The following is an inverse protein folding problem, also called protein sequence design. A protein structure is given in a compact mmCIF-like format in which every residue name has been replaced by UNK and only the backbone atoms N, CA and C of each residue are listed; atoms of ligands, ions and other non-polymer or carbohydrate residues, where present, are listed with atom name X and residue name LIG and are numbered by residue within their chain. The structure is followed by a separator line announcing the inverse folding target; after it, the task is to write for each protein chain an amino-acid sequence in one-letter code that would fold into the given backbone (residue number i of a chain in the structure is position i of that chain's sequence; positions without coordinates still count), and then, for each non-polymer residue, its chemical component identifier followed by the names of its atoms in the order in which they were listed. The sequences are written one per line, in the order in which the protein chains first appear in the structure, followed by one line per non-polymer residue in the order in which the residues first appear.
data_IF_955318202981
#
_entry.id   IF_955318202981
#
_cell.length_a   1.000
_cell.length_b   1.000
_cell.length_c   1.000
_cell.angle_alpha   90.00
_cell.angle_beta   90.00
_cell.angle_gamma   90.00
#
_symmetry.space_group_name_H-M   'P 1'
#
loop_
_entity.id
_entity.type
_entity.pdbx_description
1 polymer ?
#
# COMPACT_ATOMS: atom_id res chain seq x y z
N UNK A 1 18.87 -40.05 1.72
CA UNK A 1 17.73 -39.10 0.96
C UNK A 1 18.50 -37.84 -0.44
N UNK A 2 18.34 -38.93 -1.20
CA UNK A 2 19.09 -38.00 -2.41
C UNK A 2 18.19 -36.52 -2.93
N UNK A 3 18.64 -35.64 -2.30
CA UNK A 3 18.32 -34.38 -2.82
C UNK A 3 17.71 -34.27 -4.09
N UNK A 4 16.56 -34.47 -4.67
CA UNK A 4 15.88 -34.32 -5.90
C UNK A 4 16.41 -32.96 -6.68
N UNK A 5 17.66 -32.95 -7.32
CA UNK A 5 17.77 -32.14 -8.28
C UNK A 5 17.00 -31.23 -9.19
N UNK A 6 16.31 -29.96 -8.28
CA UNK A 6 15.33 -29.53 -9.02
C UNK A 6 16.04 -28.91 -10.82
N UNK A 7 14.94 -29.77 -11.23
CA UNK A 7 14.92 -29.14 -13.15
C UNK A 7 15.30 -27.21 -13.27
N UNK A 8 16.47 -27.10 -13.70
CA UNK A 8 16.61 -25.64 -13.86
C UNK A 8 15.47 -24.61 -14.53
N UNK A 9 14.75 -24.17 -13.51
CA UNK A 9 13.18 -23.64 -13.89
C UNK A 9 13.94 -22.51 -14.96
N UNK A 10 13.27 -22.27 -16.40
CA UNK A 10 13.35 -21.81 -17.19
C UNK A 10 13.06 -19.99 -17.14
N UNK A 11 14.07 -19.57 -16.32
CA UNK A 11 13.88 -18.18 -16.14
C UNK A 11 13.06 -17.17 -17.15
N UNK A 12 13.13 -17.42 -18.41
CA UNK A 12 11.72 -17.04 -19.36
C UNK A 12 10.80 -16.97 -18.78
N UNK A 13 10.28 -18.20 -18.19
CA UNK A 13 8.60 -18.49 -18.19
C UNK A 13 8.38 -18.33 -16.66
N UNK A 14 6.78 -17.61 -16.42
CA UNK A 14 6.33 -17.27 -15.23
C UNK A 14 6.19 -18.60 -14.79
N UNK A 15 6.26 -18.71 -13.32
CA UNK A 15 6.06 -19.46 -12.63
C UNK A 15 5.47 -19.76 -11.10
N UNK A 16 4.76 -20.77 -10.67
CA UNK A 16 4.15 -20.78 -9.49
C UNK A 16 4.55 -19.63 -8.28
N UNK A 17 6.26 -19.70 -8.79
CA UNK A 17 7.03 -18.52 -7.28
C UNK A 17 6.74 -16.90 -7.55
N UNK A 18 6.88 -16.97 -9.11
CA UNK A 18 6.37 -15.53 -9.64
C UNK A 18 5.02 -15.32 -9.16
N UNK A 19 4.25 -16.12 -9.48
CA UNK A 19 2.78 -15.34 -9.53
C UNK A 19 2.16 -16.03 -7.95
N UNK A 20 2.69 -15.90 -6.72
CA UNK A 20 2.53 -16.33 -5.22
C UNK A 20 3.61 -14.75 -5.10
N UNK A 21 4.27 -14.38 -5.42
CA UNK A 21 4.93 -12.98 -5.63
C UNK A 21 4.21 -12.04 -5.74
N UNK A 22 3.58 -12.15 -7.22
CA UNK A 22 2.88 -10.73 -7.82
C UNK A 22 1.50 -11.16 -6.91
N UNK A 23 0.49 -12.05 -6.38
CA UNK A 23 -0.23 -11.81 -5.56
C UNK A 23 -0.10 -11.35 -4.05
N UNK A 24 1.43 -11.72 -3.30
CA UNK A 24 1.25 -11.03 -2.27
C UNK A 24 1.97 -9.56 -2.17
N UNK A 25 2.23 -9.12 -3.26
CA UNK A 25 2.96 -7.28 -3.34
C UNK A 25 1.26 -6.83 -3.89
N UNK A 26 0.85 -7.33 -4.25
CA UNK A 26 -0.42 -7.14 -4.80
C UNK A 26 -1.70 -7.26 -3.49
N UNK A 27 -1.55 -7.81 -2.61
CA UNK A 27 -2.22 -7.94 -1.34
C UNK A 27 -1.78 -7.13 -0.40
N UNK A 28 -0.07 -6.39 -0.59
CA UNK A 28 0.27 -5.29 0.53
C UNK A 28 0.00 -4.01 0.02
N UNK A 29 0.02 -3.74 -1.18
CA UNK A 29 -1.05 -2.36 -1.87
C UNK A 29 -2.68 -2.72 -1.69
N UNK A 30 -3.03 -3.90 -1.79
CA UNK A 30 -4.47 -3.17 -1.73
C UNK A 30 -5.10 -3.30 -0.06
N UNK A 31 -5.19 -2.51 0.38
CA UNK A 31 -5.35 -2.41 1.56
C UNK A 31 -6.30 -1.19 1.78
N UNK A 32 -6.11 -0.33 3.17
CA UNK A 32 -7.24 0.93 3.55
C UNK A 32 -7.17 2.13 2.39
N UNK A 33 -5.97 2.34 1.52
CA UNK A 33 -5.95 3.19 0.32
C UNK A 33 -6.89 3.28 -0.87
N UNK A 34 -7.00 2.10 -1.09
CA UNK A 34 -7.82 1.76 -2.48
C UNK A 34 -9.41 2.22 -1.89
N UNK A 35 -9.74 1.90 -0.33
CA UNK A 35 -10.94 1.66 -0.10
C UNK A 35 -11.10 3.41 0.02
N UNK A 36 -10.16 4.60 0.32
CA UNK A 36 -10.71 6.15 0.59
C UNK A 36 -10.48 6.36 -0.72
N UNK A 37 -9.38 5.87 -2.23
CA UNK A 37 -9.20 6.71 -2.96
C UNK A 37 -10.13 7.08 -3.73
N UNK A 38 -11.66 6.11 -3.75
CA UNK A 38 -12.55 6.24 -4.82
C UNK A 38 -13.06 7.88 -4.25
N UNK A 39 -12.94 8.05 -2.59
CA UNK A 39 -13.94 9.31 -2.41
C UNK A 39 -12.84 10.66 -2.37
N UNK A 40 -11.21 10.45 -2.54
CA UNK A 40 -10.76 11.40 -3.07
C UNK A 40 -10.70 12.03 -4.54
N UNK A 41 -10.64 10.78 -5.32
CA UNK A 41 -10.40 10.79 -7.10
C UNK A 41 -12.06 11.14 -7.60
N UNK A 42 -13.28 10.69 -6.84
CA UNK A 42 -14.77 10.79 -7.42
C UNK A 42 -15.23 12.13 -7.37
N UNK A 43 -15.15 13.50 -6.75
CA UNK A 43 -15.36 14.69 -6.75
C UNK A 43 -15.41 15.33 -7.74
N UNK A 44 -14.24 15.02 -8.94
CA UNK A 44 -13.43 15.99 -10.48
C UNK A 44 -14.34 14.76 -11.29
N UNK A 45 -14.94 13.96 -11.31
CA UNK A 45 -15.46 13.44 -12.85
C UNK A 45 -14.23 11.98 -12.96
N UNK A 46 -15.27 11.49 -13.69
CA UNK A 46 -14.44 9.84 -14.54
C UNK A 46 -12.87 10.22 -15.04
N UNK A 47 -13.01 11.26 -15.43
CA UNK A 47 -11.96 11.72 -16.96
C UNK A 47 -10.69 11.26 -16.12
N UNK A 48 -10.79 11.74 -14.71
CA UNK A 48 -9.64 12.10 -14.04
C UNK A 48 -9.22 10.71 -13.45
N UNK A 49 -10.13 9.85 -13.23
CA UNK A 49 -9.84 8.59 -13.05
C UNK A 49 -8.89 7.80 -13.83
N UNK A 50 -9.29 7.83 -15.26
CA UNK A 50 -8.37 7.93 -16.73
C UNK A 50 -7.13 8.16 -16.89
N UNK A 51 -7.02 9.36 -16.50
CA UNK A 51 -5.70 10.03 -16.78
C UNK A 51 -4.65 9.08 -15.43
N UNK A 52 -5.60 9.58 -14.21
CA UNK A 52 -4.71 8.82 -13.18
C UNK A 52 -4.00 7.38 -13.39
N UNK A 53 -4.97 6.40 -14.02
CA UNK A 53 -4.45 4.76 -14.32
C UNK A 53 -3.53 4.95 -15.38
N UNK A 54 -3.49 6.03 -16.39
CA UNK A 54 -2.27 6.06 -17.10
C UNK A 54 -0.58 6.90 -16.69
N UNK A 55 -0.86 7.33 -15.55
CA UNK A 55 -0.03 7.68 -14.71
C UNK A 55 0.52 6.82 -13.55
N UNK A 56 -0.20 6.16 -13.14
CA UNK A 56 0.12 5.02 -12.12
C UNK A 56 0.72 3.99 -12.43
N UNK A 57 0.19 3.38 -13.27
CA UNK A 57 0.73 2.39 -13.80
C UNK A 57 1.96 2.48 -14.24
N UNK A 58 2.93 3.12 -14.75
CA UNK A 58 4.22 3.40 -15.35
C UNK A 58 5.34 3.88 -13.78
N UNK A 59 4.31 4.65 -13.43
CA UNK A 59 5.08 5.15 -12.14
C UNK A 59 4.89 3.70 -10.97
N UNK A 60 3.88 3.39 -10.23
CA UNK A 60 4.24 2.27 -9.62
C UNK A 60 5.00 1.16 -9.98
N UNK A 61 5.28 0.74 -11.74
CA UNK A 61 6.13 -0.52 -11.93
C UNK A 61 7.82 0.56 -11.98
N UNK A 62 7.62 1.05 -12.63
CA UNK A 62 8.91 1.69 -12.52
C UNK A 62 9.48 2.22 -11.09
N UNK A 63 9.05 2.85 -10.62
CA UNK A 63 9.34 3.11 -8.85
C UNK A 63 9.91 1.58 -7.76
N UNK A 64 8.61 0.84 -8.01
CA UNK A 64 9.32 -0.67 -6.97
C UNK A 64 10.19 -1.02 -7.88
N UNK A 65 10.39 -1.37 -8.93
CA UNK A 65 11.43 -2.27 -9.73
C UNK A 65 12.70 -1.54 -9.68
N UNK A 66 12.53 0.07 -9.31
CA UNK A 66 13.87 0.93 -9.13
C UNK A 66 14.08 0.63 -7.22
N UNK A 67 13.46 0.41 -6.78
CA UNK A 67 13.52 -0.09 -5.20
C UNK A 67 14.38 -1.12 -5.24
N UNK A 68 13.65 -2.12 -5.99
CA UNK A 68 13.87 -3.65 -5.82
C UNK A 68 15.42 -3.59 -6.04
N UNK A 69 15.59 -2.92 -7.52
CA UNK A 69 17.11 -3.05 -8.05
C UNK A 69 18.03 -2.51 -7.03
N UNK A 70 17.62 -1.08 -6.20
CA UNK A 70 18.61 -0.47 -5.37
C UNK A 70 19.07 -1.54 -4.57
N UNK A 71 18.03 -2.41 -3.40
CA UNK A 71 17.90 -2.86 -2.33
C UNK A 71 18.67 -4.50 -3.08
N UNK A 72 18.53 -4.71 -4.36
CA UNK A 72 19.52 -6.00 -4.84
C UNK A 72 20.76 -5.80 -5.28
N UNK A 73 21.01 -4.73 -4.68
CA UNK A 73 22.58 -4.08 -5.07
C UNK A 73 23.37 -4.77 -4.07
N UNK A 74 22.76 -5.39 -3.01
CA UNK A 74 23.66 -5.97 -1.95
C UNK A 74 22.61 -6.94 -1.69
N UNK A 75 22.95 -8.37 -1.66
CA UNK A 75 22.74 -9.89 -1.34
C UNK A 75 22.36 -9.60 0.51
N UNK A 76 21.26 -10.10 0.75
CA UNK A 76 20.81 -10.38 2.58
C UNK A 76 20.79 -9.16 3.14
N UNK A 77 20.76 -7.79 2.42
CA UNK A 77 20.71 -6.66 3.29
C UNK A 77 19.18 -6.23 3.22
N UNK A 78 18.70 -5.57 4.18
CA UNK A 78 16.97 -4.84 4.23
C UNK A 78 17.42 -3.63 3.65
N UNK A 79 16.89 -2.41 3.18
CA UNK A 79 16.73 -1.35 2.98
C UNK A 79 17.56 -0.38 3.56
N UNK A 80 17.90 -0.79 5.11
CA UNK A 80 17.76 0.05 6.08
C UNK A 80 19.37 -0.27 6.28
N UNK A 81 20.03 -1.24 5.88
CA UNK A 81 21.28 -1.77 5.84
C UNK A 81 21.88 -1.00 4.52
N UNK A 82 21.24 -1.31 3.13
CA UNK A 82 21.74 -1.31 1.96
C UNK A 82 21.50 0.56 1.98
N UNK A 83 21.09 1.05 2.07
CA UNK A 83 20.83 2.72 2.13
C UNK A 83 22.04 3.39 3.17
N UNK A 84 22.11 2.50 4.68
CA UNK A 84 23.62 2.81 5.11
C UNK A 84 24.69 2.59 4.46
N UNK A 85 24.63 1.27 3.85
CA UNK A 85 26.30 0.73 2.78
C UNK A 85 26.69 1.70 1.77
N UNK A 86 25.32 2.25 0.82
CA UNK A 86 25.56 3.22 -0.06
C UNK A 86 25.82 4.97 0.60
N UNK A 87 25.23 5.63 1.16
CA UNK A 87 24.87 6.89 1.34
C UNK A 87 26.06 7.41 3.28
N UNK A 88 26.42 6.16 3.69
CA UNK A 88 27.08 6.39 5.22
C UNK A 88 25.91 6.39 5.98
N UNK A 89 26.44 6.60 6.93
CA UNK A 89 25.92 6.34 8.41
C UNK A 89 24.87 7.72 8.32
N UNK A 90 25.21 8.97 8.46
CA UNK A 90 24.12 10.15 8.77
C UNK A 90 22.96 9.83 7.70
N UNK A 91 23.12 10.01 6.47
CA UNK A 91 22.37 9.68 4.70
C UNK A 91 21.77 8.70 5.31
N UNK A 92 21.83 7.38 6.01
CA UNK A 92 21.66 6.26 6.07
C UNK A 92 20.65 6.14 7.37
N UNK A 93 20.71 6.97 7.93
CA UNK A 93 19.89 7.18 9.36
C UNK A 93 18.67 7.96 9.22
N UNK A 94 18.92 9.26 8.13
CA UNK A 94 17.87 9.83 7.54
C UNK A 94 16.80 8.93 6.68
N UNK A 95 17.76 8.24 5.85
CA UNK A 95 16.77 7.30 4.75
C UNK A 95 16.02 6.59 5.74
N UNK A 96 16.40 5.34 7.12
CA UNK A 96 15.65 5.32 7.44
C UNK A 96 14.74 5.76 7.83
N UNK A 97 14.76 6.55 8.55
CA UNK A 97 13.76 7.69 9.65
C UNK A 97 12.93 7.66 8.17
N UNK A 98 12.78 8.34 7.12
CA UNK A 98 11.82 8.32 6.14
C UNK A 98 11.24 7.34 6.20
N UNK A 99 11.71 5.81 5.54
CA UNK A 99 11.11 4.70 5.58
C UNK A 99 10.33 4.05 6.31
N UNK A 100 11.04 4.73 7.92
CA UNK A 100 9.78 4.12 8.86
C UNK A 100 8.52 5.23 8.58
N UNK A 101 8.69 6.59 8.49
CA UNK A 101 8.08 7.39 8.31
C UNK A 101 6.42 7.22 7.08
N UNK A 102 7.16 6.61 5.95
CA UNK A 102 6.50 6.45 4.90
C UNK A 102 5.40 5.06 5.65
N UNK A 103 5.85 4.13 6.00
CA UNK A 103 4.90 2.82 6.45
C UNK A 103 4.50 2.83 7.62
N UNK A 104 4.89 3.39 8.89
CA UNK A 104 3.90 3.28 10.22
C UNK A 104 3.09 3.93 10.58
N UNK A 105 2.83 4.98 9.49
CA UNK A 105 1.61 5.83 9.76
C UNK A 105 0.44 5.10 9.06
N UNK A 106 0.48 3.90 8.09
CA UNK A 106 0.03 2.97 7.19
C UNK A 106 -0.56 2.12 8.43
N UNK A 107 0.06 1.30 9.24
CA UNK A 107 -0.36 0.78 9.63
C UNK A 107 -1.18 1.38 11.21
N UNK A 108 -0.94 2.75 11.51
CA UNK A 108 -2.30 3.95 12.04
C UNK A 108 -3.26 3.40 11.57
N UNK A 109 -3.36 4.25 10.05
CA UNK A 109 -4.01 4.04 9.43
C UNK A 109 -5.27 2.91 9.34
N UNK A 110 -4.48 1.66 9.02
CA UNK A 110 -5.43 0.36 9.56
C UNK A 110 -6.40 0.03 10.59
N UNK A 111 -5.33 0.26 11.91
CA UNK A 111 -5.96 -0.08 13.14
C UNK A 111 -7.29 1.13 12.83
N UNK A 112 -7.18 2.53 12.51
CA UNK A 112 -8.74 3.57 12.22
C UNK A 112 -9.65 3.12 11.77
N UNK A 113 -8.91 2.49 10.26
CA UNK A 113 -10.17 2.08 9.07
C UNK A 113 -10.67 0.67 9.61
N UNK A 114 -10.15 -0.19 10.28
CA UNK A 114 -10.92 -1.47 10.71
C UNK A 114 -11.74 -1.27 11.88
N UNK A 115 -11.48 -0.67 12.37
CA UNK A 115 -12.35 -0.09 13.88
C UNK A 115 -13.69 0.23 13.41
N UNK A 116 -13.69 1.43 12.40
CA UNK A 116 -14.69 1.93 11.25
C UNK A 116 -15.40 1.27 10.85
N UNK A 117 -14.66 0.81 10.03
CA UNK A 117 -15.51 -0.71 9.13
C UNK A 117 -16.46 -1.13 10.31
N UNK A 118 -15.69 -2.06 11.48
CA UNK A 118 -16.85 -2.54 12.22
C UNK A 118 -18.00 -1.93 13.03
N UNK A 119 -17.52 -0.78 13.44
CA UNK A 119 -18.35 0.16 14.41
C UNK A 119 -19.69 0.38 12.81
N UNK A 120 -19.44 0.65 12.09
CA UNK A 120 -20.87 0.80 11.28
C UNK A 120 -20.88 -0.20 10.71
N UNK A 121 -20.50 -1.32 10.42
CA UNK A 121 -20.89 -2.96 10.36
C UNK A 121 -22.41 -3.18 11.40
N UNK A 122 -21.41 -3.43 12.53
CA UNK A 122 -22.49 -3.48 14.12
C UNK A 122 -23.79 -2.59 14.34
N UNK A 123 -23.77 -1.24 13.96
CA UNK A 123 -24.49 -0.02 14.50
C UNK A 123 -25.43 -0.58 13.23
N UNK A 124 -25.11 -0.37 11.88
CA UNK A 124 -25.81 0.14 10.72
C UNK A 124 -26.42 -1.39 9.90
N UNK A 125 -25.89 -2.01 10.11
CA UNK A 125 -26.24 -3.38 9.45
C UNK A 125 -26.53 -4.71 10.21
N UNK A 126 -26.19 -4.48 11.38
CA UNK A 126 -26.58 -5.67 12.45
C UNK A 126 -27.55 -4.68 13.52
N UNK A 127 -27.54 -3.49 13.97
CA UNK A 127 -28.68 -2.64 14.25
C UNK A 127 -28.16 -2.93 16.03
N UNK A 128 -26.92 -3.26 15.84
CA UNK A 128 -26.56 -3.37 17.54
C UNK A 128 -26.29 -1.85 18.18
N UNK A 129 -26.47 -1.98 19.52
CA UNK A 129 -25.72 -0.84 20.39
C UNK A 129 -24.78 -0.88 19.78
N UNK A 130 -24.08 0.93 19.71
CA UNK A 130 -22.60 0.78 19.61
C UNK A 130 -21.90 0.59 21.01
N UNK A 131 -20.47 -0.23 20.25
CA UNK A 131 -19.68 -0.80 21.16
C UNK A 131 -18.73 0.44 22.06
N UNK A 132 -18.06 0.40 22.91
CA UNK A 132 -17.12 1.32 23.46
C UNK A 132 -15.76 1.04 22.38
N UNK A 133 -15.46 2.20 21.32
CA UNK A 133 -14.37 2.50 20.53
C UNK A 133 -13.01 1.88 20.94
N UNK A 134 -12.67 2.29 22.33
CA UNK A 134 -11.69 1.86 22.48
C UNK A 134 -11.35 0.22 22.74
N UNK A 135 -12.55 -0.02 23.58
CA UNK A 135 -12.30 -1.75 23.24
C UNK A 135 -12.58 -2.26 22.01
N UNK A 136 -13.07 -2.09 21.19
CA UNK A 136 -13.08 -2.25 19.59
C UNK A 136 -11.93 -2.56 18.97
N UNK A 137 -11.07 -1.23 18.91
CA UNK A 137 -9.98 -0.68 18.71
C UNK A 137 -8.98 -2.35 19.24
N UNK A 138 -9.03 -1.90 20.32
CA UNK A 138 -8.05 -3.38 21.53
C UNK A 138 -8.08 -4.81 20.76
N UNK A 139 -9.61 -4.75 20.60
CA UNK A 139 -9.91 -6.27 20.26
C UNK A 139 -9.77 -6.42 18.78
N UNK A 140 -9.58 -5.51 17.79
CA UNK A 140 -9.70 -5.83 16.43
C UNK A 140 -7.70 -5.35 16.08
N UNK A 141 -7.36 -4.65 16.77
CA UNK A 141 -6.00 -4.94 16.55
C UNK A 141 -5.03 -6.08 16.66
N UNK A 142 -4.98 -6.24 18.39
CA UNK A 142 -4.81 -7.45 18.67
C UNK A 142 -5.07 -8.64 18.02
N UNK A 143 -6.62 -8.64 17.42
CA UNK A 143 -6.33 -9.96 16.92
C UNK A 143 -5.60 -10.03 14.93
N UNK A 144 -5.39 -8.29 14.62
CA UNK A 144 -4.40 -8.14 13.43
C UNK A 144 -2.74 -8.96 14.38
N UNK A 145 -3.00 -8.54 15.04
CA UNK A 145 -1.05 -8.07 15.69
C UNK A 145 -1.21 -9.69 16.32
N UNK A 146 -2.08 -10.89 16.44
CA UNK A 146 -1.86 -11.93 16.98
C UNK A 146 -1.44 -12.73 16.28
N UNK A 147 -1.70 -12.92 14.43
CA UNK A 147 -1.15 -13.59 13.30
C UNK A 147 0.54 -13.24 13.76
N UNK A 148 0.68 -12.19 14.13
CA UNK A 148 2.29 -11.88 13.75
C UNK A 148 2.70 -12.52 14.68
N UNK A 149 2.49 -13.23 15.53
CA UNK A 149 3.30 -14.02 16.59
C UNK A 149 3.77 -15.28 15.89
N UNK A 150 2.71 -15.86 14.89
CA UNK A 150 3.76 -16.81 13.75
C UNK A 150 4.87 -16.25 13.24
N UNK A 151 5.69 -17.58 12.73
CA UNK A 151 6.98 -17.45 12.15
C UNK A 151 6.61 -16.89 10.67
N UNK A 152 7.22 -16.04 10.17
CA UNK A 152 6.99 -15.67 8.76
C UNK A 152 6.65 -16.24 7.27
N UNK A 153 6.67 -17.51 7.99
CA UNK A 153 5.97 -18.49 6.33
C UNK A 153 4.82 -18.39 6.49
N UNK A 154 4.57 -18.89 7.72
CA UNK A 154 2.52 -18.65 8.23
C UNK A 154 2.27 -17.88 8.11
N UNK A 155 2.56 -16.61 8.65
CA UNK A 155 1.99 -15.77 8.15
C UNK A 155 1.86 -14.90 6.88
N UNK A 156 2.85 -15.44 5.69
CA UNK A 156 2.90 -15.21 4.51
C UNK A 156 2.36 -16.23 3.73
N UNK A 157 1.81 -17.29 4.22
CA UNK A 157 0.77 -18.14 3.83
C UNK A 157 -0.87 -17.86 4.26
N UNK A 158 -0.95 -16.93 5.38
CA UNK A 158 -2.26 -16.68 6.05
C UNK A 158 -2.82 -15.33 4.58
N UNK A 159 -1.56 -14.15 4.44
CA UNK A 159 -1.84 -13.21 3.55
C UNK A 159 -2.10 -13.62 1.92
N UNK A 160 -1.42 -14.64 1.36
CA UNK A 160 -1.94 -14.94 0.52
C UNK A 160 -3.05 -16.06 0.09
N UNK A 161 -3.35 -16.29 1.05
CA UNK A 161 -4.76 -17.22 1.30
C UNK A 161 -5.87 -16.44 1.00
N UNK A 162 -5.58 -15.18 1.95
CA UNK A 162 -6.41 -14.09 2.02
C UNK A 162 -6.75 -12.78 0.84
N UNK A 163 -5.62 -13.16 0.03
CA UNK A 163 -5.58 -12.34 -1.35
C UNK A 163 -6.40 -12.84 -2.32
N UNK A 164 -6.07 -14.18 -2.31
CA UNK A 164 -7.24 -15.02 -3.73
C UNK A 164 -8.69 -14.70 -3.66
N UNK A 165 -9.07 -14.69 -2.16
CA UNK A 165 -10.49 -14.35 -1.87
C UNK A 165 -10.92 -12.54 -2.45
N UNK A 166 -9.80 -11.98 -1.82
CA UNK A 166 -9.95 -10.37 -2.02
C UNK A 166 -9.69 -10.22 -3.33
N UNK A 167 -9.09 -10.77 -4.54
CA UNK A 167 -8.60 -10.18 -5.58
C UNK A 167 -10.00 -10.61 -6.50
N UNK A 168 -11.28 -12.00 -6.11
CA UNK A 168 -12.09 -12.44 -6.91
C UNK A 168 -13.06 -11.49 -6.44
N UNK A 169 -13.22 -11.45 -4.77
CA UNK A 169 -14.65 -10.74 -4.63
C UNK A 169 -14.69 -9.08 -4.56
N UNK A 170 -13.10 -8.49 -4.79
CA UNK A 170 -12.97 -7.16 -5.25
C UNK A 170 -13.57 -7.26 -6.95
N UNK A 171 -13.25 -7.88 -7.58
CA UNK A 171 -14.03 -8.02 -9.00
C UNK A 171 -15.54 -8.14 -9.50
N UNK A 172 -15.71 -9.05 -8.69
CA UNK A 172 -17.09 -9.47 -9.06
C UNK A 172 -18.17 -8.35 -8.04
N UNK A 173 -17.60 -7.66 -6.90
CA UNK A 173 -18.41 -6.49 -6.81
C UNK A 173 -18.03 -5.31 -7.62
N UNK A 174 -16.83 -5.03 -7.76
CA UNK A 174 -16.92 -4.52 -9.18
C UNK A 174 -17.84 -4.11 -10.44
N UNK A 175 -17.75 -5.74 -10.98
CA UNK A 175 -19.11 -5.83 -11.67
C UNK A 175 -20.27 -6.08 -11.49
N UNK A 176 -21.01 -6.49 -10.30
CA UNK A 176 -21.87 -6.09 -9.54
C UNK A 176 -22.71 -4.78 -9.26
N UNK A 177 -21.45 -3.59 -9.47
CA UNK A 177 -22.19 -2.11 -9.38
C UNK A 177 -22.62 -1.61 -10.77
N UNK A 178 -22.21 -2.36 -11.88
CA UNK A 178 -22.70 -1.91 -13.14
C UNK A 178 -23.69 -1.33 -13.27
N UNK A 179 -25.14 -2.30 -13.19
CA UNK A 179 -26.17 -1.73 -13.10
C UNK A 179 -26.43 -0.74 -12.12
N UNK A 180 -25.62 0.17 -11.30
CA UNK A 180 -25.87 1.02 -10.67
C UNK A 180 -24.62 2.33 -10.80
N UNK A 181 -24.32 2.41 -12.31
CA UNK A 181 -23.47 3.05 -12.95
C UNK A 181 -24.63 4.48 -13.35
N UNK A 182 -24.21 5.29 -12.84
CA UNK A 182 -25.24 6.89 -13.13
C UNK A 182 -24.36 7.38 -14.76
N UNK A 183 -24.88 7.07 -16.15
CA UNK A 183 -24.40 7.54 -16.82
C UNK A 183 -23.92 9.35 -17.24
N UNK A 184 -24.64 9.64 -16.21
CA UNK A 184 -24.37 11.20 -16.37
C UNK A 184 -23.04 12.03 -15.59
N UNK A 185 -22.36 11.06 -14.65
CA UNK A 185 -21.30 11.05 -14.37
C UNK A 185 -19.73 11.31 -15.92
N UNK A 186 -20.42 10.49 -16.70
CA UNK A 186 -19.62 10.34 -17.99
C UNK A 186 -19.35 12.08 -18.72
N UNK A 187 -20.63 12.60 -18.38
CA UNK A 187 -20.78 14.25 -19.08
C UNK A 187 -20.07 15.32 -17.64
N UNK A 188 -19.73 14.61 -16.66
CA UNK A 188 -18.64 15.83 -15.86
C UNK A 188 -17.88 15.76 -16.46
N UNK A 189 -17.33 17.41 -16.47
CA UNK A 189 -15.97 17.27 -17.63
C UNK A 189 -15.80 18.98 -16.24
N UNK A 190 -14.69 18.93 -15.96
CA UNK A 190 -14.52 20.11 -14.16
C UNK A 190 -13.54 20.79 -15.67
N UNK A 191 -13.29 21.85 -14.54
CA UNK A 191 -12.33 22.71 -16.13
C UNK A 191 -11.15 22.46 -15.89
N UNK A 192 -9.86 23.04 -17.48
CA UNK A 192 -8.52 22.38 -17.21
C UNK A 192 -7.96 22.71 -15.81
N UNK A 193 -8.29 23.42 -15.30
CA UNK A 193 -7.39 24.14 -13.99
C UNK A 193 -7.98 23.16 -12.34
N UNK A 194 -8.78 23.10 -12.55
CA UNK A 194 -9.49 21.79 -11.16
C UNK A 194 -9.08 20.36 -12.10
N UNK A 195 -9.32 19.86 -13.18
CA UNK A 195 -8.87 18.61 -13.73
C UNK A 195 -7.11 18.52 -13.28
N UNK A 196 -6.09 19.68 -13.69
CA UNK A 196 -4.93 19.30 -13.55
C UNK A 196 -4.66 19.65 -11.67
N UNK A 197 -5.21 20.18 -11.10
CA UNK A 197 -5.14 19.91 -9.62
C UNK A 197 -6.04 18.96 -8.94
N UNK A 198 -7.01 18.30 -9.14
CA UNK A 198 -7.55 17.09 -8.88
C UNK A 198 -6.58 15.77 -9.23
N UNK A 199 -6.17 15.99 -10.17
CA UNK A 199 -5.06 14.87 -10.45
C UNK A 199 -3.88 14.70 -9.60
N UNK A 200 -2.69 16.11 -9.49
CA UNK A 200 -1.71 16.66 -8.61
C UNK A 200 -2.47 16.51 -7.19
N UNK A 201 -3.94 16.99 -6.39
CA UNK A 201 -4.02 16.40 -5.10
C UNK A 201 -4.15 15.26 -4.57
N UNK A 202 -4.77 14.23 -5.81
CA UNK A 202 -5.23 12.85 -5.41
C UNK A 202 -3.75 11.76 -5.48
N UNK A 203 -2.72 12.47 -5.78
CA UNK A 203 -1.42 11.42 -6.56
C UNK A 203 -1.28 11.32 -5.25
N UNK A 204 -0.87 11.30 -3.57
CA UNK A 204 -0.55 10.90 -2.50
C UNK A 204 -1.17 9.76 -2.06
N UNK A 205 -2.38 9.79 -2.46
CA UNK A 205 -3.84 8.76 -2.03
C UNK A 205 -3.38 7.87 -3.19
N UNK A 206 -3.49 7.81 -4.41
CA UNK A 206 -2.65 7.24 -5.68
C UNK A 206 -2.14 6.11 -5.17
N UNK A 207 -0.10 7.08 -4.84
CA UNK A 207 0.68 6.19 -4.49
C UNK A 207 0.64 5.50 -2.94
N UNK A 208 0.02 6.12 -2.33
CA UNK A 208 -0.29 4.87 -1.36
C UNK A 208 -1.33 3.73 -1.55
N UNK A 209 -2.57 4.32 -2.30
CA UNK A 209 -3.11 2.75 -2.51
C UNK A 209 -2.39 1.61 -3.34
N UNK A 210 -1.11 1.95 -4.10
CA UNK A 210 -0.44 1.60 -5.30
C UNK A 210 1.06 0.81 -4.53
N UNK A 211 1.25 0.73 -3.29
CA UNK A 211 2.16 1.00 -2.67
C UNK A 211 2.70 -0.26 -1.88
N UNK A 212 3.68 -1.49 -2.37
CA UNK A 212 3.86 -2.61 -1.43
C UNK A 212 5.34 -2.71 -1.31
N UNK A 213 6.28 -1.52 -1.02
CA UNK A 213 7.44 -1.48 -1.08
C UNK A 213 7.92 -1.70 0.53
N UNK A 214 6.69 -1.94 1.66
CA UNK A 214 7.29 -2.46 2.83
C UNK A 214 7.53 -4.22 2.50
N UNK A 215 7.05 -4.88 1.87
CA UNK A 215 7.54 -5.93 2.00
C UNK A 215 8.97 -6.21 1.04
N UNK A 216 9.26 -5.20 -0.17
CA UNK A 216 10.01 -5.34 -1.02
C UNK A 216 11.81 -5.76 -0.51
N UNK A 217 12.47 -5.69 0.60
CA UNK A 217 13.64 -6.11 0.83
C UNK A 217 13.35 -7.79 1.12
N UNK A 218 12.11 -8.56 1.22
CA UNK A 218 11.95 -9.35 1.80
C UNK A 218 12.06 -10.29 -0.26
N UNK A 219 10.77 -9.54 -0.38
CA UNK A 219 10.97 -10.34 -2.10
C UNK A 219 12.53 -10.12 -2.81
N UNK A 220 12.82 -8.96 -2.88
CA UNK A 220 14.43 -9.12 -3.50
C UNK A 220 14.96 -10.34 -2.99
N UNK A 221 15.12 -10.49 -1.59
CA UNK A 221 15.97 -11.36 -1.13
C UNK A 221 16.03 -12.31 -1.65
N UNK A 222 14.05 -13.12 -1.84
CA UNK A 222 13.66 -14.39 -2.13
C UNK A 222 13.84 -14.75 -3.64
N UNK A 223 13.50 -13.27 -3.99
CA UNK A 223 14.00 -13.90 -5.75
C UNK A 223 15.30 -14.25 -6.11
N UNK A 224 16.58 -13.22 -5.80
CA UNK A 224 17.89 -13.33 -5.78
C UNK A 224 18.21 -14.83 -5.24
N UNK A 225 17.59 -15.41 -3.88
CA UNK A 225 17.98 -17.05 -3.25
C UNK A 225 17.36 -17.91 -4.50
N UNK A 226 16.41 -17.86 -5.64
CA UNK A 226 16.00 -18.39 -6.06
C UNK A 226 16.33 -18.60 -7.59
N UNK A 227 16.75 -17.47 -7.98
CA UNK A 227 16.84 -16.97 -9.61
C UNK A 227 18.21 -16.63 -9.58
N UNK A 228 19.15 -16.16 -8.66
CA UNK A 228 20.76 -15.72 -8.72
C UNK A 228 20.71 -15.06 -9.79
N UNK A 229 22.10 -15.39 -10.53
CA UNK A 229 22.12 -14.29 -11.70
C UNK A 229 20.77 -13.68 -12.74
N UNK A 230 19.63 -14.45 -12.69
CA UNK A 230 18.47 -14.29 -13.36
C UNK A 230 17.80 -12.81 -12.43
N UNK A 231 18.35 -12.59 -11.16
CA UNK A 231 17.54 -11.93 -10.06
C UNK A 231 16.89 -10.52 -10.70
N UNK A 232 17.55 -9.96 -11.83
CA UNK A 232 17.19 -8.36 -12.08
C UNK A 232 15.55 -8.68 -13.18
N UNK A 233 15.87 -9.72 -13.76
CA UNK A 233 15.41 -10.32 -14.92
C UNK A 233 14.10 -10.28 -14.24
N UNK A 234 13.78 -11.11 -12.82
CA UNK A 234 12.75 -11.82 -12.54
C UNK A 234 12.01 -10.94 -11.91
N UNK A 235 12.69 -9.80 -10.72
CA UNK A 235 12.16 -8.50 -10.44
C UNK A 235 11.32 -7.46 -11.23
N UNK A 236 11.69 -7.40 -12.70
CA UNK A 236 11.26 -6.82 -13.54
C UNK A 236 9.90 -7.58 -13.94
N UNK A 237 10.12 -8.68 -14.24
CA UNK A 237 8.95 -9.44 -14.64
C UNK A 237 8.01 -9.45 -13.80
N UNK A 238 8.19 -9.58 -12.15
CA UNK A 238 7.23 -9.69 -11.12
C UNK A 238 6.66 -8.61 -10.88
N UNK A 239 7.16 -7.47 -10.94
CA UNK A 239 6.89 -5.79 -11.10
C UNK A 239 5.70 -5.63 -11.78
N UNK A 240 6.24 -5.76 -13.17
CA UNK A 240 5.33 -5.58 -14.23
C UNK A 240 3.84 -6.37 -14.15
N UNK A 241 3.93 -7.66 -13.65
CA UNK A 241 2.59 -8.51 -13.59
C UNK A 241 2.03 -7.84 -12.66
N UNK A 242 2.77 -7.44 -11.51
CA UNK A 242 2.06 -7.00 -9.97
C UNK A 242 1.27 -5.96 -10.37
N UNK A 243 1.87 -4.89 -11.18
CA UNK A 243 1.56 -3.63 -11.60
C UNK A 243 0.36 -3.44 -12.24
N UNK A 244 0.21 -4.73 -13.24
CA UNK A 244 -1.07 -4.90 -14.18
C UNK A 244 -2.34 -5.12 -13.43
N UNK A 245 -1.71 -5.83 -12.47
CA UNK A 245 -2.70 -6.71 -11.39
C UNK A 245 -3.21 -5.34 -11.06
N UNK A 246 -2.85 -4.16 -10.38
CA UNK A 246 -2.93 -3.11 -9.35
C UNK A 246 -3.72 -2.48 -10.03
N UNK A 247 -3.38 -2.49 -11.63
CA UNK A 247 -3.99 -1.43 -12.07
C UNK A 247 -5.66 -1.57 -12.88
N UNK A 248 -5.36 -3.41 -12.90
CA UNK A 248 -6.76 -3.82 -13.45
C UNK A 248 -8.27 -4.12 -12.59
N UNK A 249 -7.60 -4.27 -11.15
CA UNK A 249 -8.28 -4.74 -10.29
C UNK A 249 -9.03 -3.52 -9.75
N UNK A 250 -7.74 -3.02 -9.02
CA UNK A 250 -7.92 -1.29 -8.16
C UNK A 250 -8.72 -0.40 -9.12
N UNK A 251 -8.02 -0.29 -10.04
CA UNK A 251 -8.85 1.02 -11.23
C UNK A 251 -10.30 0.72 -11.26
N UNK A 252 -10.38 -0.50 -11.82
CA UNK A 252 -11.61 -0.97 -11.95
C UNK A 252 -12.80 -0.63 -10.93
N UNK A 253 -11.91 -1.19 -9.43
CA UNK A 253 -13.49 -0.56 -8.31
C UNK A 253 -13.44 0.38 -8.47
N UNK A 254 -12.44 1.33 -8.48
CA UNK A 254 -12.42 3.02 -8.36
C UNK A 254 -13.15 3.60 -9.19
N UNK A 255 -13.53 2.81 -10.32
CA UNK A 255 -13.88 3.44 -11.43
C UNK A 255 -15.55 3.10 -11.40
N UNK A 256 -15.60 1.77 -11.06
CA UNK A 256 -17.18 0.95 -10.71
C UNK A 256 -17.38 1.89 -9.21
N UNK A 257 -16.94 2.15 -8.39
CA UNK A 257 -17.17 3.04 -7.21
C UNK A 257 -17.91 4.24 -7.62
N UNK A 258 -17.05 5.08 -8.31
CA UNK A 258 -17.16 6.66 -9.02
C UNK A 258 -18.31 6.45 -9.57
N UNK A 259 -18.46 5.89 -10.44
CA UNK A 259 -19.70 5.53 -11.61
C UNK A 259 -21.24 5.47 -10.73
N UNK A 260 -21.17 5.32 -9.61
CA UNK A 260 -22.57 4.78 -8.26
C UNK A 260 -22.72 5.90 -7.80
N UNK A 261 -22.11 6.87 -7.33
CA UNK A 261 -22.09 8.08 -6.74
C UNK A 261 -21.78 9.40 -6.82
N UNK A 262 -22.25 10.29 -6.73
CA UNK A 262 -22.48 12.13 -6.89
C UNK A 262 -21.28 12.75 -6.19
N UNK A 263 -21.10 13.80 -6.55
CA UNK A 263 -20.31 14.50 -5.72
C UNK A 263 -20.24 14.85 -4.22
N UNK A 264 -21.58 15.01 -3.89
CA UNK A 264 -21.76 14.86 -2.59
C UNK A 264 -21.73 13.91 -1.43
N UNK A 265 -22.03 12.71 -2.77
CA UNK A 265 -21.43 11.27 -1.52
C UNK A 265 -20.33 11.13 -1.15
N UNK A 266 -19.26 11.82 -2.10
CA UNK A 266 -17.52 11.51 -1.50
C UNK A 266 -17.36 12.93 -0.41
N UNK A 267 -17.83 13.86 -0.61
CA UNK A 267 -18.00 14.37 0.92
C UNK A 267 -18.53 13.88 2.22
N UNK A 268 -19.68 13.07 1.63
CA UNK A 268 -20.27 13.21 3.11
C UNK A 268 -19.72 11.52 3.70
N UNK A 269 -18.92 10.76 2.79
CA UNK A 269 -18.04 9.74 3.23
C UNK A 269 -16.82 9.98 3.68
N UNK A 270 -16.30 11.33 2.89
CA UNK A 270 -14.96 11.44 3.76
C UNK A 270 -14.92 12.36 5.13
N UNK A 271 -16.17 13.08 5.14
CA UNK A 271 -16.59 13.82 6.71
C UNK A 271 -17.03 12.90 7.47
N UNK A 272 -18.08 11.12 7.60
CA UNK A 272 -17.91 10.41 8.00
C UNK A 272 -16.48 9.22 8.19
N UNK A 273 -15.62 9.79 7.52
CA UNK A 273 -14.35 9.16 7.63
C UNK A 273 -14.41 7.52 7.80
N UNK A 274 -15.46 6.54 6.55
CA UNK A 274 -15.61 5.63 6.37
C UNK A 274 -14.93 5.11 5.19
N UNK A 275 -15.10 3.66 4.84
CA UNK A 275 -14.40 3.62 3.45
C UNK A 275 -15.38 3.61 2.52
N UNK A 276 -14.93 3.63 0.86
CA UNK A 276 -16.33 3.82 0.29
C UNK A 276 -17.33 2.53 0.70
N UNK A 277 -16.45 1.53 0.70
CA UNK A 277 -17.18 0.03 0.73
C UNK A 277 -18.57 0.23 2.13
N UNK A 278 -18.56 0.83 2.84
CA UNK A 278 -19.26 1.09 4.16
C UNK A 278 -20.02 2.19 3.74
N UNK A 279 -19.61 3.06 3.14
CA UNK A 279 -20.97 4.13 2.48
C UNK A 279 -21.83 4.10 1.21
N UNK A 280 -21.28 2.81 0.76
CA UNK A 280 -22.21 2.59 -0.13
C UNK A 280 -23.08 1.27 0.22
N UNK A 281 -22.42 0.61 1.34
CA UNK A 281 -23.47 -0.12 2.13
C UNK A 281 -24.63 0.33 2.67
N UNK A 282 -24.23 1.59 3.38
CA UNK A 282 -25.59 2.96 3.83
C UNK A 282 -26.49 3.68 2.76
N UNK A 283 -25.92 3.87 1.38
CA UNK A 283 -26.69 4.37 0.39
C UNK A 283 -27.40 3.28 -0.39
N UNK A 284 -27.23 2.43 -0.74
CA UNK A 284 -27.79 1.29 -2.12
C UNK A 284 -28.99 0.90 -1.27
N UNK A 285 -28.86 0.46 0.24
CA UNK A 285 -29.80 -0.23 0.27
C UNK A 285 -29.88 -1.91 -0.18
N UNK A 286 -28.87 -2.29 -0.71
CA UNK A 286 -28.60 -3.59 -1.29
C UNK A 286 -28.33 -4.29 -0.08
N UNK A 287 -28.87 -5.85 0.33
CA UNK A 287 -28.44 -6.84 0.90
C UNK A 287 -26.97 -6.95 0.66
N UNK A 288 -26.90 -7.74 -0.51
CA UNK A 288 -25.26 -7.99 -0.76
C UNK A 288 -24.08 -7.07 -0.62
N UNK A 289 -24.60 -5.60 -1.05
CA UNK A 289 -23.63 -4.50 -0.48
C UNK A 289 -23.38 -4.31 0.75
N UNK A 290 -24.58 -4.64 1.33
CA UNK A 290 -24.31 -4.39 2.81
C UNK A 290 -23.57 -5.68 3.72
N UNK A 291 -23.08 -6.52 3.41
CA UNK A 291 -22.69 -7.51 3.76
C UNK A 291 -21.24 -7.78 2.83
N UNK A 292 -20.92 -7.74 1.65
CA UNK A 292 -20.03 -7.89 0.74
C UNK A 292 -19.35 -6.79 1.28
N UNK A 293 -19.67 -5.79 1.53
CA UNK A 293 -18.85 -4.33 1.51
C UNK A 293 -17.69 -4.53 2.81
N UNK A 294 -18.33 -4.95 3.85
CA UNK A 294 -17.65 -4.83 5.05
C UNK A 294 -16.65 -6.09 5.20
N UNK A 295 -16.97 -7.02 4.48
CA UNK A 295 -16.34 -8.22 4.44
C UNK A 295 -15.11 -7.96 3.18
N UNK A 296 -15.11 -7.23 2.39
CA UNK A 296 -14.04 -6.67 1.31
C UNK A 296 -13.04 -5.76 2.21
N UNK A 297 -13.81 -4.92 2.88
CA UNK A 297 -13.16 -3.65 3.47
C UNK A 297 -12.13 -4.56 4.71
N UNK A 298 -12.48 -5.59 5.24
CA UNK A 298 -11.70 -6.77 6.18
C UNK A 298 -10.83 -7.16 5.78
N UNK A 299 -10.80 -7.49 4.35
CA UNK A 299 -9.87 -8.96 3.82
C UNK A 299 -9.00 -7.58 3.60
N UNK A 300 -9.33 -6.76 2.80
CA UNK A 300 -8.31 -5.62 2.17
C UNK A 300 -7.29 -5.22 3.52
N UNK A 301 -7.97 -4.77 4.45
CA UNK A 301 -7.03 -3.81 6.10
C UNK A 301 -6.21 -5.03 6.01
N UNK A 302 -6.99 -5.99 6.30
CA UNK A 302 -6.18 -7.58 7.18
C UNK A 302 -5.08 -7.98 6.71
N UNK A 303 -5.04 -8.09 5.21
CA UNK A 303 -4.28 -8.64 4.26
C UNK A 303 -2.79 -7.70 4.34
N UNK A 304 -3.49 -6.29 3.80
CA UNK A 304 -1.89 -5.41 4.11
C UNK A 304 -1.21 -4.95 4.90
N UNK A 305 -2.11 -5.15 5.82
CA UNK A 305 -1.68 -5.05 7.81
C UNK A 305 0.11 -5.94 7.85
N UNK A 306 0.25 -6.75 7.14
CA UNK A 306 1.08 -7.57 7.59
C UNK A 306 2.22 -7.09 6.72
N UNK A 307 2.49 -6.83 5.49
CA UNK A 307 3.23 -6.35 4.92
C UNK A 307 3.52 -5.01 5.33
N UNK A 308 3.07 -4.44 5.48
CA UNK A 308 3.45 -2.69 6.68
C UNK A 308 3.91 -2.66 7.87
N UNK A 309 3.30 -3.81 8.77
CA UNK A 309 3.45 -4.55 9.77
C UNK A 309 5.00 -4.79 9.84
N UNK A 310 5.58 -5.85 8.99
CA UNK A 310 6.91 -5.62 9.06
C UNK A 310 7.30 -5.08 8.37
N UNK A 311 7.41 -4.43 7.75
CA UNK A 311 8.37 -2.66 6.92
C UNK A 311 8.00 -1.48 8.07
N UNK A 312 7.50 -1.46 8.90
CA UNK A 312 7.56 -0.68 10.40
C UNK A 312 8.00 -1.01 10.99
N UNK A 313 7.74 -2.18 11.44
CA UNK A 313 9.07 -2.95 12.47
C UNK A 313 10.40 -2.73 12.11
N UNK A 314 10.87 -3.09 10.79
CA UNK A 314 12.31 -3.29 10.09
C UNK A 314 12.57 -2.02 9.69
N UNK A 315 12.04 -0.73 10.01
CA UNK A 315 12.31 0.48 9.92
C UNK A 315 12.50 1.30 11.52
N UNK A 316 11.74 1.03 12.27
CA UNK A 316 11.91 0.84 13.67
C UNK A 316 12.83 0.30 14.37
N UNK A 317 13.41 -0.45 14.19
CA UNK A 317 14.39 -1.79 14.48
C UNK A 317 15.94 -1.29 13.91
N UNK A 318 15.86 -0.67 12.56
CA UNK A 318 17.02 -0.14 11.90
C UNK A 318 17.14 0.98 12.51
N UNK A 319 16.35 2.07 12.82
CA UNK A 319 16.29 3.17 13.48
C UNK A 319 17.30 2.97 15.11
N UNK A 320 16.84 1.93 15.71
CA UNK A 320 17.11 1.42 17.04
C UNK A 320 18.41 1.48 16.92
N UNK A 321 18.76 0.40 16.08
CA UNK A 321 20.15 -0.44 15.71
C UNK A 321 21.63 0.79 15.42
N UNK A 322 20.79 1.77 14.65
CA UNK A 322 22.00 2.73 13.67
C UNK A 322 21.94 3.73 15.27
N UNK A 323 21.22 3.99 15.90
CA UNK A 323 21.62 4.98 16.73
C UNK A 323 22.12 4.12 18.22
N UNK A 324 21.96 3.15 18.91
CA UNK A 324 22.49 2.40 19.87
C UNK A 324 23.72 1.60 19.01
N UNK A 325 24.09 2.01 18.13
CA UNK A 325 25.18 1.46 17.25
C UNK A 325 25.06 -0.20 17.37
N UNK A 326 23.92 -1.10 17.37
CA UNK A 326 24.00 -2.26 17.47
C UNK A 326 24.04 -2.91 16.37
N UNK A 327 24.97 -4.45 16.52
CA UNK A 327 24.85 -5.41 15.48
C UNK A 327 23.66 -5.80 14.54
N UNK A 328 23.03 -5.96 15.42
CA UNK A 328 21.57 -6.97 15.27
C UNK A 328 20.41 -6.57 16.33
N UNK A 329 19.36 -6.61 15.84
CA UNK A 329 17.99 -6.46 16.67
C UNK A 329 18.07 -7.87 17.96
N UNK A 330 17.86 -7.60 19.25
CA UNK A 330 17.84 -8.50 20.10
C UNK A 330 16.06 -9.16 19.97
N UNK A 331 16.12 -10.38 20.91
CA UNK A 331 14.57 -10.64 21.00
C UNK A 331 14.04 -9.43 21.80
N UNK A 332 14.17 -8.79 22.97
CA UNK A 332 13.83 -8.29 23.65
C UNK A 332 13.69 -6.89 23.17
N UNK A 333 14.10 -6.35 22.24
CA UNK A 333 14.33 -5.41 21.09
C UNK A 333 13.12 -5.44 20.27
N UNK A 334 13.16 -6.55 20.25
CA UNK A 334 11.81 -6.62 18.59
C UNK A 334 10.72 -6.54 19.55
N UNK A 335 10.74 -7.46 20.66
CA UNK A 335 9.14 -7.37 21.42
C UNK A 335 9.01 -5.94 21.74
N UNK A 336 9.42 -5.26 22.12
CA UNK A 336 9.46 -3.99 22.73
C UNK A 336 8.87 -3.04 21.51
N UNK A 337 9.41 -3.31 19.86
CA UNK A 337 8.79 -2.64 19.33
C UNK A 337 7.55 -3.07 19.01
N UNK A 338 7.18 -4.71 18.44
CA UNK A 338 5.90 -4.96 18.52
C UNK A 338 4.86 -4.49 19.94
N UNK A 339 5.22 -4.22 20.79
CA UNK A 339 4.60 -3.74 22.36
C UNK A 339 3.97 -2.04 21.57
N UNK A 340 5.18 -1.41 21.06
CA UNK A 340 5.12 0.45 20.83
C UNK A 340 3.76 0.58 19.83
N UNK A 341 4.00 -0.85 18.52
CA UNK A 341 3.51 -0.57 17.26
C UNK A 341 2.03 -0.76 17.90
N UNK A 342 1.62 -1.91 18.61
CA UNK A 342 -0.18 -2.48 19.22
C UNK A 342 0.35 -1.19 19.84
N UNK A 343 0.37 -0.98 20.96
CA UNK A 343 0.07 0.59 21.97
C UNK A 343 -0.67 1.83 20.70
N UNK A 344 0.51 2.22 20.12
CA UNK A 344 0.62 3.42 19.31
C UNK A 344 -0.71 3.29 18.06
N UNK A 345 -1.29 2.11 17.67
CA UNK A 345 -1.72 1.56 16.21
C UNK A 345 -3.17 1.69 17.25
N UNK A 346 -3.32 0.84 19.03
CA UNK A 346 -4.80 0.89 18.86
C UNK A 346 -5.04 2.61 19.81
N UNK A 347 -4.38 3.01 20.40
CA UNK A 347 -4.14 4.35 20.61
C UNK A 347 -5.11 5.39 19.53
N UNK A 348 -4.31 5.15 18.28
CA UNK A 348 -4.41 6.19 17.26
C UNK A 348 -6.05 5.96 16.23
N UNK A 349 -6.08 4.17 16.71
CA UNK A 349 -7.55 3.73 16.41
C UNK A 349 -8.73 4.11 17.41
N UNK A 350 -8.32 4.61 18.17
CA UNK A 350 -9.05 5.14 19.28
C UNK A 350 -9.59 6.80 18.96
N UNK A 351 -8.68 7.18 18.96
CA UNK A 351 -8.43 8.65 18.82
C UNK A 351 -9.07 9.09 17.64
N UNK A 352 -9.40 8.46 16.57
CA UNK A 352 -10.11 8.06 15.41
C UNK A 352 -9.56 9.48 14.33
N UNK A 353 -8.35 10.02 14.21
CA UNK A 353 -8.12 11.15 13.20
C UNK A 353 -8.75 10.35 11.38
N UNK A 354 -9.04 11.47 10.81
CA UNK A 354 -9.35 11.79 9.21
C UNK A 354 -8.72 10.79 8.67
N UNK A 355 -8.70 9.61 7.88
CA UNK A 355 -7.63 8.84 7.54
C UNK A 355 -7.68 9.77 6.11
N UNK A 356 -7.75 9.77 5.17
CA UNK A 356 -7.58 10.77 4.07
C UNK A 356 -7.09 11.51 4.55
N UNK A 357 -6.77 12.61 5.56
CA UNK A 357 -5.69 13.73 5.88
C UNK A 357 -4.72 13.12 6.44
N UNK A 358 -4.65 12.03 7.01
CA UNK A 358 -3.59 11.21 7.52
C UNK A 358 -3.06 10.90 6.56
N UNK A 359 -3.28 10.64 5.11
CA UNK A 359 -2.70 9.88 3.78
C UNK A 359 -2.14 11.27 3.20
N UNK A 360 -3.05 11.65 2.98
CA UNK A 360 -2.78 12.90 1.80
C UNK A 360 -1.52 13.68 2.55
N UNK A 361 -1.36 14.19 3.59
CA UNK A 361 -0.74 15.22 4.39
C UNK A 361 0.72 14.20 4.80
N UNK A 362 0.76 13.14 5.03
CA UNK A 362 1.69 12.41 5.89
C UNK A 362 2.57 11.26 4.95
N UNK A 363 1.53 10.29 4.75
CA UNK A 363 2.08 8.82 3.96
C UNK A 363 2.04 8.76 2.85
N UNK A 364 1.23 9.61 1.90
CA UNK A 364 1.68 9.52 0.55
C UNK A 364 2.57 10.27 0.31
N UNK A 365 2.77 11.59 0.53
CA UNK A 365 4.17 12.35 0.25
C UNK A 365 5.65 11.70 0.61
N UNK A 366 5.33 10.96 1.75
CA UNK A 366 6.92 10.17 2.40
C UNK A 366 6.96 9.11 1.32
N UNK A 367 5.82 8.08 1.34
CA UNK A 367 5.98 6.80 0.85
C UNK A 367 6.76 7.07 -0.55
N UNK A 368 6.26 8.81 -1.93
CA UNK A 368 6.96 9.15 -2.78
C UNK A 368 7.91 9.63 -2.81
N UNK A 369 8.69 10.14 -1.32
CA UNK A 369 10.44 10.28 -1.32
C UNK A 369 10.60 8.61 -1.40
N UNK A 370 10.71 7.53 -0.66
CA UNK A 370 11.49 6.79 -0.48
C UNK A 370 10.88 5.65 -1.78
N UNK A 371 10.01 5.77 -2.23
CA UNK A 371 9.67 4.74 -3.65
C UNK A 371 10.21 5.52 -4.72
N UNK A 372 10.16 6.76 -4.83
CA UNK A 372 10.15 7.34 -6.42
C UNK A 372 11.84 8.23 -6.61
N UNK A 373 11.91 9.07 -5.38
CA UNK A 373 12.93 10.31 -5.19
C UNK A 373 14.10 9.26 -4.99
N UNK A 374 14.06 8.95 -3.71
CA UNK A 374 15.18 8.41 -3.43
C UNK A 374 16.46 7.11 -4.22
N UNK A 375 15.37 6.18 -4.94
CA UNK A 375 15.86 5.44 -6.15
C UNK A 375 16.77 5.84 -7.32
N UNK A 376 15.83 6.97 -7.82
CA UNK A 376 16.72 7.75 -8.95
C UNK A 376 17.39 8.68 -8.18
N UNK A 377 17.65 9.06 -7.65
CA UNK A 377 18.87 10.12 -7.12
C UNK A 377 20.18 8.84 -6.46
N UNK A 378 20.08 7.63 -5.92
CA UNK A 378 20.76 6.36 -6.06
C UNK A 378 21.41 5.61 -7.44
N UNK A 379 20.21 5.78 -8.46
CA UNK A 379 20.96 5.42 -9.90
C UNK A 379 21.93 6.76 -10.49
N UNK A 380 22.19 7.55 -9.66
CA UNK A 380 23.06 8.72 -10.45
C UNK A 380 24.01 8.72 -9.44
N UNK A 381 23.89 8.74 -8.15
CA UNK A 381 24.95 8.61 -7.14
C UNK A 381 25.75 7.49 -6.85
N UNK A 382 25.79 6.66 -7.13
CA UNK A 382 26.16 4.84 -6.36
C UNK A 382 26.71 4.56 -7.72
N UNK A 383 27.69 4.48 -7.57
CA UNK A 383 28.91 3.70 -9.36
C UNK A 383 28.12 2.02 -9.80
N UNK A 384 27.91 1.12 -8.58
CA UNK A 384 26.79 -0.01 -8.69
C UNK A 384 25.99 0.21 -9.19
N UNK A 385 25.26 1.02 -9.10
CA UNK A 385 23.74 1.28 -9.69
C UNK A 385 23.98 1.76 -11.43
N UNK A 386 24.97 2.21 -11.79
CA UNK A 386 24.55 3.70 -12.56
C UNK A 386 24.07 2.60 -14.31
N UNK A 387 24.23 1.38 -14.16
CA UNK A 387 23.45 0.14 -15.27
C UNK A 387 22.61 0.41 -15.09
N UNK A 388 21.76 0.81 -14.21
CA UNK A 388 20.37 1.08 -14.25
C UNK A 388 19.29 2.56 -15.12
N UNK A 389 20.79 3.40 -15.27
CA UNK A 389 19.93 5.00 -15.74
C UNK A 389 19.59 4.18 -17.14
N UNK A 390 18.42 5.10 -17.13
CA UNK A 390 17.93 5.49 -18.47
C UNK A 390 16.99 6.85 -17.90
N UNK A 391 17.69 7.96 -18.41
CA UNK A 391 17.09 9.45 -18.01
C UNK A 391 15.84 9.60 -18.38
N UNK A 392 14.95 9.27 -19.52
CA UNK A 392 13.95 9.28 -19.82
C UNK A 392 12.63 8.75 -18.58
N UNK A 393 13.21 7.52 -18.14
CA UNK A 393 11.98 7.03 -17.23
C UNK A 393 12.79 7.60 -15.98
N UNK A 394 13.91 7.72 -15.25
CA UNK A 394 14.19 8.40 -14.25
C UNK A 394 13.69 9.48 -13.98
N UNK A 395 13.58 10.45 -14.89
CA UNK A 395 13.18 11.80 -14.64
C UNK A 395 11.49 11.93 -14.64
N UNK A 396 11.04 10.77 -15.36
CA UNK A 396 9.43 10.76 -15.12
C UNK A 396 8.92 10.15 -14.01
N UNK A 397 9.78 9.55 -13.33
CA UNK A 397 9.25 8.94 -11.77
C UNK A 397 9.63 9.96 -10.52
N UNK A 398 11.07 10.97 -11.07
CA UNK A 398 11.64 11.65 -10.37
C UNK A 398 10.77 12.81 -10.27
N UNK A 399 10.18 13.30 -11.59
CA UNK A 399 9.28 14.55 -11.58
C UNK A 399 7.60 13.88 -10.76
N UNK A 400 7.31 12.84 -10.78
CA UNK A 400 5.94 12.51 -10.59
C UNK A 400 5.97 12.10 -8.81
N UNK A 401 6.95 11.42 -8.73
CA UNK A 401 7.64 11.70 -7.08
C UNK A 401 7.56 12.92 -6.66
N UNK A 402 8.32 13.85 -6.97
CA UNK A 402 8.67 15.24 -6.24
C UNK A 402 7.23 15.74 -6.32
N UNK A 403 6.56 16.22 -7.47
CA UNK A 403 5.08 16.31 -6.85
C UNK A 403 4.20 16.03 -6.16
N UNK A 404 4.37 14.74 -5.92
CA UNK A 404 3.72 13.87 -4.47
C UNK A 404 4.08 14.29 -3.43
N UNK A 405 5.17 14.79 -3.82
CA UNK A 405 6.09 14.89 -2.37
C UNK A 405 5.68 16.04 -1.95
N UNK A 406 5.47 17.14 -3.18
CA UNK A 406 5.08 18.66 -2.83
C UNK A 406 3.60 18.89 -2.57
N UNK A 407 2.67 18.14 -2.78
CA UNK A 407 1.36 18.46 -2.41
C UNK A 407 1.17 18.57 -1.64
N UNK A 408 1.66 18.41 -0.66
CA UNK A 408 1.74 18.74 1.11
C UNK A 408 1.77 20.10 1.30
N UNK A 409 2.20 21.08 0.78
CA UNK A 409 2.42 22.06 0.67
C UNK A 409 1.56 22.88 0.09
N UNK A 410 0.78 22.00 -0.88
CA UNK A 410 -0.38 22.88 -1.89
C UNK A 410 -2.03 22.44 -0.34
N UNK A 411 -2.00 21.56 0.18
CA UNK A 411 -3.31 21.48 1.37
C UNK A 411 -2.82 22.53 2.22
N UNK A 412 -1.38 23.59 2.54
CA UNK A 412 -1.35 24.49 3.32
C UNK A 412 -2.24 25.95 2.89
N UNK A 413 -2.84 25.63 1.99
CA UNK A 413 -3.30 27.33 1.18
C UNK A 413 -4.41 26.24 0.08
#
# INVERSE_FOLDING_TARGET
MAQEKAVPRDPKKLNLFDLRWMVSLFGTAVGAGILFLPIRAGGHGVWAIVVMSAIIFPLTYLGHRALAYFIGSKDKEDITMVVRSHFGAQWGFLITLLYFLAIYPICLVYGVGITNVFDHFFTNQLHLAPFHRGLLAVVLVSLMMLVMVFNATIVTRICNALVYPLCLILLLFSLYLIPYWQGANLFVVPSFKEFVLAIWLTLPVLVFSFDHSPIISTFTQNVGKEYGAFKEYKLNQIELGTSLMLLGFVMFFVFSCVMCLNADDFVKAREQNIPILSYLANTLNNPLINYAGPVVAFLAIFSSFFGHYYGAKEGLEGIIIQSLKLKKASKPLSVSVTIFLWLTITLVAYINPNILDFIENLGGPIIALILFVMPMIAFYSVSSLKRFRNFKVDIFVFVFGSLTALSVFLGLF
#
